data_IF_199138064330
#
_entry.id   IF_199138064330
#
_cell.length_a   1.000
_cell.length_b   1.000
_cell.length_c   1.000
_cell.angle_alpha   90.00
_cell.angle_beta   90.00
_cell.angle_gamma   90.00
#
_symmetry.space_group_name_H-M   'P 1'
#
loop_
_entity.id
_entity.type
_entity.pdbx_description
1 polymer ?
#
# COMPACT_ATOMS: atom_id res chain seq x y z
N UNK A 1 -7.96 29.91 20.38
CA UNK A 1 -9.25 29.61 19.64
C UNK A 1 -8.89 30.33 18.21
N UNK A 2 -9.03 29.28 16.96
CA UNK A 2 -9.62 28.53 16.54
C UNK A 2 -8.90 27.11 16.28
N UNK A 3 -9.60 25.89 17.08
CA UNK A 3 -9.11 24.78 16.14
C UNK A 3 -10.30 24.09 15.80
N UNK A 4 -10.45 24.68 14.36
CA UNK A 4 -11.82 24.01 13.71
C UNK A 4 -12.15 24.06 12.10
N UNK A 5 -11.52 23.09 11.53
CA UNK A 5 -12.43 22.53 10.46
C UNK A 5 -11.31 21.49 9.52
N UNK A 6 -11.63 20.41 9.60
CA UNK A 6 -11.55 19.50 8.81
C UNK A 6 -11.73 18.10 9.63
N UNK A 7 -12.88 17.42 10.10
CA UNK A 7 -13.14 16.28 10.12
C UNK A 7 -14.33 16.29 8.84
N UNK A 8 -13.85 15.94 7.79
CA UNK A 8 -14.90 14.68 6.93
C UNK A 8 -14.32 13.89 6.12
N UNK A 9 -14.72 12.49 6.09
CA UNK A 9 -13.90 11.66 5.52
C UNK A 9 -12.92 10.53 5.74
N UNK A 10 -12.75 9.55 6.41
CA UNK A 10 -11.81 8.61 6.35
C UNK A 10 -10.47 9.46 6.52
N UNK A 11 -10.15 10.07 7.51
CA UNK A 11 -9.40 10.51 7.89
C UNK A 11 -8.13 9.48 8.55
N UNK A 12 -7.27 8.97 7.83
CA UNK A 12 -6.44 7.74 8.21
C UNK A 12 -5.03 8.64 8.11
N UNK A 13 -5.11 10.14 8.48
CA UNK A 13 -3.70 10.52 8.48
C UNK A 13 -3.78 11.50 9.71
N UNK A 14 -2.93 10.93 10.66
CA UNK A 14 -2.23 11.93 12.32
C UNK A 14 -1.17 13.25 11.74
N UNK A 15 -1.74 14.33 12.22
CA UNK A 15 -0.99 15.29 12.30
C UNK A 15 -0.64 15.47 13.79
N UNK A 16 1.28 15.57 13.60
CA UNK A 16 1.89 15.81 14.69
C UNK A 16 2.21 17.41 14.70
N UNK A 17 2.14 18.07 15.91
CA UNK A 17 2.85 19.67 15.82
C UNK A 17 3.90 18.76 16.69
N UNK A 18 5.54 19.24 16.16
CA UNK A 18 6.54 19.17 16.82
C UNK A 18 6.98 20.85 16.95
N UNK A 19 6.45 21.73 17.04
CA UNK A 19 6.58 22.80 17.46
C UNK A 19 8.00 23.66 16.57
N UNK A 20 7.81 22.88 14.90
CA UNK A 20 8.68 23.48 13.81
C UNK A 20 7.64 24.20 13.35
N UNK A 21 8.09 25.08 12.51
CA UNK A 21 7.11 25.89 11.15
C UNK A 21 6.49 25.20 9.83
N UNK A 22 6.67 23.88 10.19
CA UNK A 22 5.54 23.00 9.31
C UNK A 22 4.87 22.10 10.30
N UNK A 23 3.94 21.59 10.06
CA UNK A 23 3.29 20.47 10.08
C UNK A 23 3.79 19.27 9.33
N UNK A 24 3.41 18.13 9.96
CA UNK A 24 3.94 16.89 9.48
C UNK A 24 2.89 16.24 9.21
N UNK A 25 2.00 15.19 8.04
CA UNK A 25 1.31 14.40 7.63
C UNK A 25 1.63 13.24 8.12
N UNK A 26 1.60 12.33 9.37
CA UNK A 26 1.69 11.25 9.46
C UNK A 26 0.83 9.92 8.53
N UNK A 27 0.76 9.70 7.49
CA UNK A 27 0.39 7.98 7.47
C UNK A 27 0.20 6.91 8.31
N UNK A 28 -1.09 5.84 8.30
CA UNK A 28 -1.36 4.81 8.93
C UNK A 28 -0.09 3.68 9.40
N UNK A 29 0.62 3.89 7.89
CA UNK A 29 1.81 3.01 7.99
C UNK A 29 3.03 3.13 8.71
N UNK A 30 3.25 4.73 8.96
CA UNK A 30 4.19 5.98 9.66
C UNK A 30 3.48 5.43 10.98
N UNK A 31 2.44 5.38 11.13
CA UNK A 31 2.19 5.43 12.92
C UNK A 31 2.25 3.83 13.34
N UNK A 32 1.51 3.19 12.70
CA UNK A 32 1.67 1.94 12.64
C UNK A 32 3.32 1.28 13.46
N UNK A 33 4.23 1.45 12.38
CA UNK A 33 5.64 1.22 12.76
C UNK A 33 6.28 2.12 13.82
N UNK A 34 5.75 3.40 13.85
CA UNK A 34 6.03 4.34 15.07
C UNK A 34 5.41 3.36 16.51
N UNK A 35 4.20 3.04 16.61
CA UNK A 35 3.71 1.94 17.63
C UNK A 35 4.89 1.20 18.23
N UNK A 36 4.82 0.39 16.49
CA UNK A 36 5.53 -1.00 17.01
C UNK A 36 7.23 -0.59 17.50
N UNK A 37 7.66 0.26 17.08
CA UNK A 37 8.85 0.82 17.11
C UNK A 37 9.89 0.75 16.48
N UNK A 38 9.87 0.46 15.03
CA UNK A 38 10.39 -0.03 14.13
C UNK A 38 10.80 0.93 12.82
N UNK A 39 11.71 1.09 12.20
CA UNK A 39 12.26 1.75 10.90
C UNK A 39 10.62 1.81 10.21
N UNK A 40 10.09 2.81 9.27
CA UNK A 40 9.37 3.01 8.37
C UNK A 40 10.35 2.90 7.23
N UNK A 41 9.40 2.25 6.30
CA UNK A 41 10.19 2.09 4.54
C UNK A 41 8.98 2.21 4.02
N UNK A 42 9.08 3.43 2.75
CA UNK A 42 8.11 2.82 1.56
C UNK A 42 7.84 1.80 1.52
N UNK A 43 6.30 1.73 1.47
CA UNK A 43 6.06 -0.14 0.77
C UNK A 43 6.58 -0.95 -0.61
N UNK A 44 6.96 0.20 -1.06
CA UNK A 44 7.60 -0.39 -2.31
C UNK A 44 9.07 -0.88 -1.94
N UNK A 45 9.74 -0.45 -0.72
CA UNK A 45 10.93 -0.60 -0.27
C UNK A 45 11.36 -1.33 0.64
N UNK A 46 9.80 -1.88 1.25
CA UNK A 46 9.69 -2.53 2.17
C UNK A 46 10.12 -4.11 1.59
N UNK A 47 11.02 -4.65 2.07
CA UNK A 47 11.38 -6.19 1.70
C UNK A 47 10.29 -7.28 2.26
N UNK A 48 9.51 -6.89 3.63
CA UNK A 48 8.43 -7.92 4.04
C UNK A 48 7.24 -7.62 2.63
N UNK A 49 6.94 -6.69 2.49
CA UNK A 49 5.98 -6.36 1.78
C UNK A 49 6.21 -6.91 0.16
N UNK A 50 7.45 -6.87 -0.60
CA UNK A 50 8.27 -7.56 -1.01
C UNK A 50 7.67 -9.20 -1.23
N UNK A 51 8.02 -9.64 -0.18
CA UNK A 51 7.67 -11.25 0.36
C UNK A 51 6.42 -11.06 -0.16
N UNK A 52 5.83 -10.55 0.81
CA UNK A 52 4.07 -10.81 0.99
C UNK A 52 3.24 -10.79 -0.49
N UNK A 53 3.82 -9.61 -1.21
CA UNK A 53 3.01 -9.09 -2.46
C UNK A 53 3.56 -10.93 -3.74
N UNK A 54 4.89 -10.91 -3.44
CA UNK A 54 5.16 -12.39 -4.43
C UNK A 54 4.32 -13.65 -3.54
N UNK A 55 4.13 -14.22 -2.29
CA UNK A 55 3.05 -15.11 -1.93
C UNK A 55 1.96 -14.46 -2.48
N UNK A 56 0.98 -13.49 -2.40
CA UNK A 56 -0.15 -13.36 -2.87
C UNK A 56 0.01 -13.54 -4.36
N UNK A 57 0.24 -13.47 -5.10
CA UNK A 57 0.75 -13.92 -6.68
C UNK A 57 1.20 -15.22 -7.08
N UNK A 58 2.42 -15.93 -6.51
CA UNK A 58 2.44 -17.49 -6.53
C UNK A 58 0.95 -18.25 -7.11
N UNK A 59 0.52 -17.91 -6.06
CA UNK A 59 -0.95 -19.17 -6.84
C UNK A 59 -1.42 -18.73 -7.88
N UNK A 60 -1.48 -17.74 -8.63
CA UNK A 60 -1.59 -17.36 -9.65
C UNK A 60 -1.25 -17.69 -10.88
N UNK A 61 -1.12 -18.79 -12.10
CA UNK A 61 -0.48 -19.65 -12.73
C UNK A 61 -0.05 -18.67 -14.22
N UNK A 62 -0.98 -17.26 -14.23
CA UNK A 62 -1.04 -16.89 -15.60
C UNK A 62 0.05 -15.85 -14.74
N UNK A 63 0.42 -15.48 -13.83
CA UNK A 63 1.73 -14.03 -13.29
C UNK A 63 2.89 -14.92 -13.66
N UNK A 64 3.44 -14.39 -15.20
CA UNK A 64 5.06 -14.83 -15.16
C UNK A 64 6.00 -13.61 -14.43
N UNK A 65 5.78 -12.61 -13.62
CA UNK A 65 6.42 -11.92 -13.02
C UNK A 65 5.44 -10.57 -12.54
N UNK A 66 6.42 -9.70 -11.52
CA UNK A 66 5.70 -9.14 -10.91
C UNK A 66 7.04 -8.13 -10.78
N UNK A 67 6.59 -6.50 -10.65
CA UNK A 67 7.05 -5.46 -9.93
C UNK A 67 6.60 -4.56 -8.78
N UNK A 68 6.80 -3.98 -7.79
CA UNK A 68 6.72 -3.18 -7.00
C UNK A 68 7.12 -1.71 -7.57
N UNK A 69 5.98 -0.78 -7.51
CA UNK A 69 6.59 0.79 -7.56
C UNK A 69 5.73 1.53 -7.16
N UNK A 70 6.55 2.56 -6.28
CA UNK A 70 5.55 3.83 -6.10
C UNK A 70 4.40 4.46 -6.69
N UNK A 71 3.52 5.28 -5.98
CA UNK A 71 2.24 5.26 -6.25
C UNK A 71 2.44 6.12 -7.23
N UNK A 72 1.05 6.89 -8.10
CA UNK A 72 0.74 7.76 -9.18
C UNK A 72 -0.11 8.96 -8.72
N UNK A 73 0.25 9.88 -7.80
CA UNK A 73 1.59 10.52 -7.96
C UNK A 73 2.62 9.91 -6.94
N UNK A 74 3.59 10.32 -7.22
CA UNK A 74 4.91 9.70 -6.06
C UNK A 74 4.75 10.16 -4.96
N UNK A 75 5.11 9.43 -4.02
CA UNK A 75 4.74 9.75 -2.23
C UNK A 75 3.72 9.82 -2.28
N UNK A 76 2.75 9.38 -3.06
CA UNK A 76 1.26 9.08 -2.17
C UNK A 76 1.04 8.09 -1.22
N UNK A 77 2.15 7.44 -1.10
CA UNK A 77 1.69 5.97 -0.15
C UNK A 77 0.90 4.83 -0.57
N UNK A 78 -0.08 5.02 -1.71
CA UNK A 78 -0.40 4.04 -2.86
C UNK A 78 1.32 2.85 -3.29
N UNK A 79 1.16 1.62 -3.03
CA UNK A 79 1.86 0.69 -3.68
C UNK A 79 0.93 0.40 -4.88
N UNK A 80 1.94 0.15 -6.46
CA UNK A 80 2.00 -0.12 -7.69
C UNK A 80 2.70 -1.35 -7.72
N UNK A 81 1.06 -2.31 -7.74
CA UNK A 81 1.79 -3.79 -8.44
C UNK A 81 1.83 -4.09 -9.81
N UNK A 82 2.53 -4.04 -10.55
CA UNK A 82 2.63 -4.46 -12.11
C UNK A 82 2.91 -5.74 -12.21
N UNK A 83 2.07 -6.69 -12.82
CA UNK A 83 1.64 -7.85 -13.27
C UNK A 83 2.22 -8.06 -14.73
N UNK A 84 3.06 -9.03 -14.81
CA UNK A 84 3.65 -9.69 -16.64
C UNK A 84 2.81 -11.25 -16.34
N UNK A 85 1.90 -10.74 -17.10
CA UNK A 85 0.54 -11.93 -17.61
C UNK A 85 1.06 -13.02 -18.32
N UNK A 86 0.71 -14.10 -18.75
CA UNK A 86 0.47 -15.37 -20.11
C UNK A 86 -0.16 -14.36 -20.99
N UNK A 87 0.31 -14.52 -21.94
CA UNK A 87 -0.60 -13.82 -23.24
C UNK A 87 -1.60 -15.26 -23.70
N UNK A 88 -3.10 -14.53 -24.10
CA UNK A 88 -3.92 -15.02 -24.49
C UNK A 88 -5.19 -14.82 -23.15
N UNK A 89 -5.07 -13.80 -22.22
CA UNK A 89 -6.13 -13.29 -20.94
C UNK A 89 -6.77 -12.13 -21.88
N UNK A 90 -8.24 -13.03 -21.66
CA UNK A 90 -9.43 -11.39 -21.62
C UNK A 90 -9.04 -10.34 -20.87
N UNK A 91 -9.42 -9.39 -21.19
CA UNK A 91 -9.95 -8.10 -19.94
C UNK A 91 -10.11 -8.67 -18.56
N UNK A 92 -11.63 -9.53 -18.84
CA UNK A 92 -12.31 -10.19 -17.53
C UNK A 92 -11.46 -11.08 -16.97
N UNK A 93 -10.21 -11.83 -17.50
CA UNK A 93 -9.55 -13.13 -16.55
C UNK A 93 -8.80 -11.99 -15.93
N UNK A 94 -8.17 -10.87 -16.49
CA UNK A 94 -7.11 -9.94 -15.91
C UNK A 94 -7.39 -9.18 -14.41
N UNK A 95 -8.80 -8.80 -15.25
CA UNK A 95 -9.70 -8.52 -13.81
C UNK A 95 -9.68 -9.47 -12.52
N UNK A 96 -10.00 -10.27 -13.05
CA UNK A 96 -10.56 -11.21 -11.87
C UNK A 96 -9.13 -11.98 -11.19
N UNK A 97 -8.51 -11.61 -11.63
CA UNK A 97 -6.76 -12.30 -11.22
C UNK A 97 -6.47 -11.10 -10.16
N UNK A 98 -6.63 -9.47 -11.05
CA UNK A 98 -6.38 -8.43 -10.12
C UNK A 98 -7.41 -8.54 -8.96
N UNK A 99 -8.31 -8.80 -8.81
CA UNK A 99 -9.21 -9.14 -7.65
C UNK A 99 -8.80 -9.99 -6.79
N UNK A 100 -8.85 -11.21 -7.20
CA UNK A 100 -8.09 -12.53 -6.50
C UNK A 100 -6.84 -12.02 -6.00
N UNK A 101 -5.68 -11.63 -6.37
CA UNK A 101 -4.41 -10.81 -5.59
C UNK A 101 -4.96 -10.05 -4.87
N UNK A 102 -5.92 -8.76 -4.86
CA UNK A 102 -6.42 -7.83 -4.31
C UNK A 102 -6.72 -8.61 -2.29
N UNK A 103 -7.64 -9.12 -2.87
CA UNK A 103 -8.55 -10.09 -1.28
C UNK A 103 -7.29 -10.96 -0.97
N UNK A 104 -6.21 -11.60 -1.35
CA UNK A 104 -5.69 -12.28 -0.66
C UNK A 104 -4.21 -11.42 -0.22
N UNK A 105 -3.85 -9.79 -0.62
CA UNK A 105 -3.18 -9.25 0.19
C UNK A 105 -3.97 -8.64 1.32
N UNK A 106 -5.31 -8.39 1.20
CA UNK A 106 -6.07 -7.31 2.37
C UNK A 106 -6.30 -8.57 3.50
N UNK A 107 -6.14 -10.08 2.90
CA UNK A 107 -6.44 -10.68 4.15
C UNK A 107 -4.62 -10.81 5.14
N UNK A 108 -3.48 -10.52 4.66
CA UNK A 108 -2.57 -10.01 5.37
C UNK A 108 -2.70 -8.94 5.99
N UNK A 109 -2.82 -9.03 7.63
CA UNK A 109 -2.51 -8.03 8.38
C UNK A 109 -1.59 -7.33 8.77
N UNK A 110 -0.12 -7.87 8.00
CA UNK A 110 0.86 -7.67 8.42
C UNK A 110 1.70 -6.41 6.82
N UNK A 111 0.84 -7.25 6.19
CA UNK A 111 1.11 -5.88 4.42
C UNK A 111 -0.27 -5.70 4.55
N UNK A 112 -1.09 -5.21 4.87
CA UNK A 112 -2.34 -4.27 5.27
C UNK A 112 -1.50 -3.33 5.97
N UNK A 113 -0.79 -3.04 7.20
CA UNK A 113 -0.55 -2.26 8.13
C UNK A 113 0.77 -1.51 7.42
N UNK A 114 1.36 -2.29 6.31
CA UNK A 114 2.32 -1.54 5.92
C UNK A 114 1.93 -1.28 4.57
N UNK A 115 0.85 -0.81 4.29
CA UNK A 115 0.46 -0.45 2.75
C UNK A 115 -0.90 0.44 3.24
N UNK A 116 -0.20 1.94 2.65
CA UNK A 116 -2.05 2.48 2.59
C UNK A 116 -2.92 2.66 1.50
N UNK A 117 -2.18 2.48 0.73
CA UNK A 117 -3.15 1.60 -0.79
C UNK A 117 -2.49 1.05 -1.68
N UNK A 118 -3.26 0.57 -2.28
CA UNK A 118 -3.23 -0.57 -3.14
C UNK A 118 -3.70 -0.38 -5.02
N UNK A 119 -2.63 -0.22 -5.74
CA UNK A 119 -3.05 -0.21 -7.24
C UNK A 119 -2.54 -0.81 -8.38
N UNK A 120 -2.85 -1.57 -9.34
CA UNK A 120 -2.77 -2.72 -10.06
C UNK A 120 -2.52 -1.92 -11.56
#
# INVERSE_FOLDING_TARGET
>A
MAAQAAIQDECDTMIIDLGADHAVVLRPSMVWALAMARDWLPAHEDPVVAAGIAAAVADEPQVLGHALGDGVPPASGVLRVTLTLAAGLTPADVELLATRAGERIARDGELRARIDGLAF
#
